data_IF_542321574141
#
_entry.id   IF_542321574141
#
_cell.length_a   1.000
_cell.length_b   1.000
_cell.length_c   1.000
_cell.angle_alpha   90.00
_cell.angle_beta   90.00
_cell.angle_gamma   90.00
#
_symmetry.space_group_name_H-M   'P 1'
#
loop_
_entity.id
_entity.type
_entity.pdbx_description
1 polymer ?
#
# COMPACT_ATOMS: atom_id res chain seq x y z
N UNK A 1 7.68 3.38 9.05
CA UNK A 1 6.75 2.37 9.22
C UNK A 1 5.80 2.01 8.57
N UNK A 2 5.36 1.11 8.85
CA UNK A 2 4.35 0.25 7.81
C UNK A 2 2.95 0.42 8.15
N UNK A 3 2.65 0.09 9.18
CA UNK A 3 0.76 -0.33 10.09
C UNK A 3 0.58 1.39 9.86
N UNK A 4 -0.92 0.96 9.29
CA UNK A 4 -1.31 2.70 9.80
C UNK A 4 -2.88 1.86 8.77
N UNK A 5 -4.21 2.55 9.29
CA UNK A 5 -5.17 2.36 8.93
C UNK A 5 -5.79 2.79 7.49
N UNK A 6 -4.76 3.87 7.03
CA UNK A 6 -5.01 4.58 5.91
C UNK A 6 -3.48 4.85 5.35
N UNK A 7 -2.56 4.85 5.92
CA UNK A 7 -1.29 5.38 5.72
C UNK A 7 -0.25 4.79 6.82
N UNK A 8 1.02 3.99 6.11
CA UNK A 8 2.64 4.18 6.44
C UNK A 8 3.67 5.00 5.65
N UNK A 9 4.66 5.48 6.66
CA UNK A 9 5.56 6.15 5.63
C UNK A 9 6.58 5.33 4.76
N UNK A 10 6.68 3.84 5.39
CA UNK A 10 6.85 2.96 4.32
C UNK A 10 6.37 3.06 2.91
N UNK A 11 4.86 3.13 2.90
CA UNK A 11 3.99 3.03 2.05
C UNK A 11 3.65 4.47 1.11
N UNK A 12 4.44 5.76 1.70
CA UNK A 12 4.97 6.37 1.02
C UNK A 12 6.13 6.67 0.38
N UNK A 13 7.05 6.13 0.78
CA UNK A 13 8.26 5.98 0.01
C UNK A 13 7.95 4.96 -0.79
N UNK A 14 7.67 4.00 -1.02
CA UNK A 14 7.45 3.04 -2.11
C UNK A 14 6.42 4.03 -3.37
N UNK A 15 5.43 4.84 -2.60
CA UNK A 15 4.47 5.16 -4.05
C UNK A 15 5.42 6.47 -4.17
N UNK A 16 6.30 6.85 -4.00
CA UNK A 16 7.03 7.66 -4.53
C UNK A 16 7.92 7.87 -5.42
N UNK A 17 8.68 6.20 -5.06
CA UNK A 17 9.69 5.49 -6.01
C UNK A 17 8.71 5.43 -7.39
N UNK A 18 7.53 5.22 -7.44
CA UNK A 18 7.05 4.12 -8.27
C UNK A 18 6.36 4.89 -9.07
N UNK A 19 5.94 6.71 -8.29
CA UNK A 19 5.48 7.65 -9.54
C UNK A 19 6.60 8.23 -10.17
N UNK A 20 8.08 7.83 -9.85
CA UNK A 20 9.03 8.35 -10.00
C UNK A 20 9.72 7.85 -11.38
N UNK A 21 9.82 6.86 -11.16
CA UNK A 21 10.60 5.70 -11.86
C UNK A 21 9.50 5.09 -13.27
N UNK A 22 8.05 5.19 -12.66
CA UNK A 22 6.63 4.63 -13.46
C UNK A 22 6.22 5.47 -14.70
N UNK A 23 6.54 6.63 -13.82
CA UNK A 23 5.63 7.82 -15.07
C UNK A 23 4.10 8.06 -14.70
N UNK A 24 3.46 7.83 -13.34
CA UNK A 24 2.02 7.75 -13.07
C UNK A 24 1.82 8.70 -12.25
N UNK A 25 0.45 8.85 -12.89
CA UNK A 25 -0.27 10.19 -11.69
C UNK A 25 -0.64 9.68 -10.69
N UNK A 26 -1.15 8.45 -10.01
CA UNK A 26 -1.22 8.05 -8.76
C UNK A 26 -0.65 6.80 -8.59
N UNK A 27 0.08 6.30 -7.49
CA UNK A 27 0.48 5.21 -6.94
C UNK A 27 -0.56 4.43 -5.96
N UNK A 28 -0.82 3.30 -6.14
CA UNK A 28 -1.49 2.22 -5.11
C UNK A 28 -0.45 1.27 -4.29
N UNK A 29 -0.26 1.14 -3.08
CA UNK A 29 0.26 0.54 -2.13
C UNK A 29 -0.82 -0.49 -1.70
N UNK A 30 -0.43 -1.97 -1.43
CA UNK A 30 -1.52 -3.05 -1.14
C UNK A 30 -1.22 -2.38 1.09
N UNK A 31 -2.63 -2.37 1.10
CA UNK A 31 -2.37 -2.25 3.10
C UNK A 31 -2.31 -3.71 3.67
N UNK A 32 -1.38 -4.34 3.45
CA UNK A 32 -0.66 -5.47 3.90
C UNK A 32 0.14 -5.00 5.67
N UNK A 33 -0.53 -5.94 6.72
CA UNK A 33 -0.06 -5.94 8.11
C UNK A 33 1.29 -6.30 8.35
N UNK A 34 2.27 -6.93 7.38
CA UNK A 34 3.54 -7.42 7.66
C UNK A 34 4.58 -6.36 7.75
N UNK A 35 6.05 -5.58 8.08
CA UNK A 35 6.73 -5.24 7.58
C UNK A 35 7.50 -4.52 8.46
N UNK A 36 8.53 -3.99 8.26
CA UNK A 36 9.40 -3.31 10.08
C UNK A 36 9.15 -2.03 9.94
N UNK A 37 9.65 -1.48 11.11
CA UNK A 37 9.79 0.13 11.69
C UNK A 37 11.18 0.06 11.31
N UNK A 38 11.82 1.45 11.38
CA UNK A 38 12.88 1.80 10.89
C UNK A 38 12.67 3.22 11.75
N UNK A 39 13.92 3.15 13.13
CA UNK A 39 14.11 4.87 14.12
C UNK A 39 14.65 5.77 12.93
N UNK A 40 14.59 7.24 13.19
CA UNK A 40 15.91 8.09 12.45
C UNK A 40 16.74 8.08 12.34
N UNK A 41 17.86 7.85 11.49
CA UNK A 41 19.32 7.99 11.10
C UNK A 41 19.52 6.37 11.14
N UNK A 42 18.48 5.46 11.11
CA UNK A 42 19.10 3.98 10.42
C UNK A 42 18.95 4.53 8.87
N UNK A 43 20.21 3.24 8.29
CA UNK A 43 20.36 3.08 6.78
C UNK A 43 19.16 2.13 6.70
N UNK A 44 17.87 2.33 5.19
CA UNK A 44 17.59 1.69 4.63
C UNK A 44 18.38 0.36 3.84
N UNK A 45 18.52 -0.78 4.54
CA UNK A 45 19.02 -2.03 3.70
C UNK A 45 17.96 -2.66 3.02
N UNK A 46 19.03 -3.42 1.76
CA UNK A 46 18.05 -4.35 1.13
C UNK A 46 17.25 -5.04 1.87
N UNK A 47 17.58 -6.24 2.97
CA UNK A 47 16.70 -6.89 4.11
C UNK A 47 15.14 -5.93 4.51
N UNK A 48 15.45 -4.68 4.39
CA UNK A 48 14.02 -3.97 4.94
C UNK A 48 13.47 -3.89 3.79
N UNK A 49 13.84 -3.69 2.54
CA UNK A 49 12.81 -3.32 1.44
C UNK A 49 12.35 -5.00 1.05
N UNK A 50 12.98 -5.71 1.54
CA UNK A 50 12.39 -7.31 1.17
C UNK A 50 11.20 -7.64 2.51
N UNK A 51 11.56 -7.23 3.37
CA UNK A 51 10.71 -7.22 4.50
C UNK A 51 9.47 -6.17 4.37
N UNK A 52 9.16 -5.02 3.60
CA UNK A 52 8.16 -4.68 2.95
C UNK A 52 7.43 -5.00 1.61
N UNK A 53 8.27 -5.84 1.02
CA UNK A 53 8.01 -6.43 -0.42
C UNK A 53 7.60 -7.37 -0.56
N UNK A 54 7.46 -8.42 0.35
CA UNK A 54 7.78 -9.68 0.59
C UNK A 54 6.66 -10.55 -0.08
N UNK A 55 6.37 -10.60 -1.39
CA UNK A 55 4.98 -10.97 -1.93
C UNK A 55 6.02 -12.34 -3.17
N UNK A 56 5.90 -13.31 -3.31
CA UNK A 56 6.27 -14.41 -4.29
C UNK A 56 5.68 -14.12 -6.16
N UNK A 57 5.28 -12.98 -6.00
CA UNK A 57 3.99 -12.28 -6.89
C UNK A 57 4.09 -10.28 -6.96
N UNK A 58 5.97 -10.05 -6.54
CA UNK A 58 5.88 -8.81 -6.38
C UNK A 58 5.91 -7.80 -7.13
N UNK A 59 4.91 -8.00 -8.42
CA UNK A 59 5.59 -7.17 -9.99
C UNK A 59 4.53 -6.20 -9.67
N UNK A 60 4.72 -4.85 -9.84
CA UNK A 60 4.08 -3.83 -10.05
C UNK A 60 3.76 -3.10 -11.39
N UNK A 61 2.41 -2.88 -11.57
CA UNK A 61 1.30 -3.40 -13.04
C UNK A 61 1.35 -1.42 -13.13
N UNK A 62 1.65 -0.91 -14.64
CA UNK A 62 1.12 0.54 -14.99
C UNK A 62 -0.28 0.25 -15.69
N UNK A 63 -0.86 0.77 -15.24
CA UNK A 63 -2.39 1.14 -15.98
C UNK A 63 -3.47 2.13 -15.95
N UNK A 64 -4.02 2.31 -17.39
CA UNK A 64 -4.56 3.71 -17.37
C UNK A 64 -5.98 3.52 -16.34
N UNK A 65 -6.63 4.22 -15.73
CA UNK A 65 -8.22 3.88 -15.49
C UNK A 65 -8.34 5.29 -15.61
N UNK A 66 -10.23 5.74 -15.42
CA UNK A 66 -10.88 6.51 -15.40
C UNK A 66 -11.08 7.10 -13.41
N UNK A 67 -10.94 8.29 -13.53
CA UNK A 67 -11.36 8.52 -12.27
C UNK A 67 -12.34 8.34 -11.11
N UNK A 68 -13.43 8.17 -12.17
CA UNK A 68 -14.85 7.44 -11.64
C UNK A 68 -14.46 5.67 -11.12
N UNK A 69 -13.24 5.10 -11.85
CA UNK A 69 -12.82 3.60 -11.49
C UNK A 69 -11.92 3.76 -10.23
N UNK A 70 -11.26 4.42 -10.10
CA UNK A 70 -10.52 4.67 -9.00
C UNK A 70 -11.19 5.25 -7.58
N UNK A 71 -12.44 5.84 -7.96
CA UNK A 71 -13.12 5.85 -6.85
C UNK A 71 -13.99 4.79 -6.38
N UNK A 72 -14.58 4.65 -7.15
CA UNK A 72 -14.99 2.90 -6.69
C UNK A 72 -14.35 1.53 -6.13
N UNK A 73 -13.29 1.61 -6.47
CA UNK A 73 -11.98 0.87 -6.31
C UNK A 73 -11.65 1.09 -4.39
N UNK A 74 -11.79 2.38 -4.40
CA UNK A 74 -11.08 3.41 -3.01
C UNK A 74 -12.41 2.93 -1.72
N UNK A 75 -13.52 3.52 -2.56
CA UNK A 75 -14.60 2.73 -1.47
C UNK A 75 -15.30 1.30 -1.70
N UNK A 76 -15.35 0.71 -2.11
CA UNK A 76 -15.20 -0.75 -2.27
C UNK A 76 -13.88 -1.24 -1.26
N UNK A 77 -12.99 -1.08 -1.10
CA UNK A 77 -12.16 -1.29 0.08
C UNK A 77 -12.67 -0.35 1.70
N UNK A 78 -12.96 0.77 1.44
CA UNK A 78 -13.90 1.50 2.69
C UNK A 78 -15.27 0.30 3.25
N UNK A 79 -15.66 0.39 2.33
CA UNK A 79 -17.07 -0.90 2.21
C UNK A 79 -17.08 -2.00 3.35
N UNK A 80 -15.17 -2.37 2.86
CA UNK A 80 -14.81 -3.78 3.49
C UNK A 80 -14.27 -3.65 5.00
N UNK A 81 -13.44 -2.58 5.41
CA UNK A 81 -12.50 -2.12 6.44
C UNK A 81 -13.75 -1.91 7.61
N UNK A 82 -14.98 -0.88 6.77
CA UNK A 82 -15.51 0.12 7.79
C UNK A 82 -16.93 -0.56 8.06
N UNK A 83 -17.05 -2.36 7.63
CA UNK A 83 -18.27 -2.76 7.24
C UNK A 83 -19.00 -2.95 9.06
N UNK A 84 -19.80 -2.23 9.33
CA UNK A 84 -20.41 -2.95 11.21
C UNK A 84 -20.38 -3.70 11.24
N UNK A 85 -20.73 -5.34 10.42
CA UNK A 85 -21.12 -6.01 10.52
C UNK A 85 -19.30 -7.16 10.41
N UNK A 86 -18.83 -7.49 11.39
CA UNK A 86 -17.62 -8.48 11.11
C UNK A 86 -17.52 -9.51 10.28
N UNK A 87 -18.51 -10.37 10.38
CA UNK A 87 -18.78 -11.32 8.94
C UNK A 87 -18.14 -10.97 8.21
N UNK A 88 -18.17 -9.57 7.22
CA UNK A 88 -18.08 -9.02 6.09
C UNK A 88 -16.57 -7.96 5.85
N UNK A 89 -15.60 -8.08 6.91
CA UNK A 89 -14.43 -7.84 7.02
C UNK A 89 -13.81 -8.79 6.31
N UNK A 90 -12.94 -8.47 5.64
CA UNK A 90 -11.39 -9.11 5.41
C UNK A 90 -10.37 -9.31 6.02
N UNK A 91 -10.12 -8.10 6.87
CA UNK A 91 -8.92 -7.95 8.41
C UNK A 91 -7.49 -7.28 7.36
N UNK A 92 -7.92 -6.62 5.67
CA UNK A 92 -6.83 -5.98 5.53
C UNK A 92 -7.33 -4.26 6.04
N UNK A 93 -5.96 -3.84 5.99
CA UNK A 93 -6.35 -2.22 6.11
C UNK A 93 -5.95 -1.35 4.24
N UNK A 94 -6.54 0.22 4.26
CA UNK A 94 -6.76 1.09 3.29
C UNK A 94 -5.23 1.16 2.65
#
# INVERSE_FOLDING_TARGET
YRRGNFNGTWDDLICDALMSEREADIAMSPGVRWGPSLIPGDDITREDIWNVTSMTYGKAYRTEMTGEFIKVILEDVADNIFNPDPYYQHGGDM
#
